data_IF_713104164934
#
_entry.id   IF_713104164934
#
_cell.length_a   1.000
_cell.length_b   1.000
_cell.length_c   1.000
_cell.angle_alpha   90.00
_cell.angle_beta   90.00
_cell.angle_gamma   90.00
#
_symmetry.space_group_name_H-M   'P 1'
#
loop_
_entity.id
_entity.type
_entity.pdbx_description
1 polymer ?
#
# COMPACT_ATOMS: atom_id res chain seq x y z
N UNK A 1 -7.92 25.31 7.84
CA UNK A 1 -6.55 24.15 6.83
C UNK A 1 -7.95 23.08 6.45
N UNK A 2 -7.89 22.52 5.39
CA UNK A 2 -9.33 21.36 4.60
C UNK A 2 -8.09 20.01 4.82
N UNK A 3 -8.99 19.02 5.46
CA UNK A 3 -8.14 17.40 5.64
C UNK A 3 -8.33 17.26 3.97
N UNK A 4 -7.66 16.48 3.35
CA UNK A 4 -7.65 16.27 1.73
C UNK A 4 -7.42 14.48 2.07
N UNK A 5 -7.28 14.07 3.34
CA UNK A 5 -6.72 12.89 3.27
C UNK A 5 -7.44 11.64 2.87
N UNK A 6 -8.74 11.41 2.46
CA UNK A 6 -9.46 11.32 1.26
C UNK A 6 -10.14 11.42 0.26
N UNK A 7 -9.46 12.89 -0.37
CA UNK A 7 -9.85 13.48 -1.35
C UNK A 7 -9.80 12.31 -2.67
N UNK A 8 -11.06 12.46 -3.37
CA UNK A 8 -10.56 11.88 -5.27
C UNK A 8 -9.32 12.14 -5.85
N UNK A 9 -9.80 13.54 -5.39
CA UNK A 9 -8.53 14.52 -6.13
C UNK A 9 -6.93 14.08 -6.55
N UNK A 10 -6.36 13.58 -4.63
CA UNK A 10 -5.31 13.70 -4.10
C UNK A 10 -4.81 11.93 -3.71
N UNK A 11 -6.18 11.27 -4.47
CA UNK A 11 -5.74 9.58 -4.43
C UNK A 11 -4.63 9.01 -4.53
N UNK A 12 -3.94 9.43 -5.85
CA UNK A 12 -2.81 8.97 -6.49
C UNK A 12 -1.44 9.30 -5.58
N UNK A 13 -1.58 10.44 -5.09
CA UNK A 13 -0.43 11.25 -4.58
C UNK A 13 0.42 10.17 -3.59
N UNK A 14 0.23 9.01 -3.37
CA UNK A 14 0.75 8.26 -1.89
C UNK A 14 1.34 7.06 -3.11
N UNK A 15 1.21 6.59 -4.22
CA UNK A 15 1.76 5.44 -4.88
C UNK A 15 1.94 5.91 -6.69
N UNK A 16 2.21 4.93 -6.79
CA UNK A 16 2.24 4.91 -8.72
C UNK A 16 0.87 4.37 -9.03
N UNK A 17 0.67 4.79 -10.16
CA UNK A 17 -0.56 4.21 -10.77
C UNK A 17 0.22 3.36 -11.82
N UNK A 18 -0.31 2.46 -12.79
CA UNK A 18 -0.26 1.28 -13.53
C UNK A 18 0.15 1.96 -14.71
N UNK A 19 -0.61 3.19 -15.30
CA UNK A 19 -0.06 4.03 -16.56
C UNK A 19 1.08 4.88 -16.14
N UNK A 20 1.69 5.34 -14.69
CA UNK A 20 2.58 5.84 -14.47
C UNK A 20 3.57 4.63 -14.80
N UNK A 21 3.46 3.49 -13.93
CA UNK A 21 4.80 2.01 -14.48
C UNK A 21 5.04 2.26 -15.51
N UNK A 22 3.88 2.09 -16.74
CA UNK A 22 4.47 1.61 -17.59
C UNK A 22 4.69 2.99 -18.48
N UNK A 23 4.68 4.54 -18.12
CA UNK A 23 5.57 5.36 -19.17
C UNK A 23 6.53 5.39 -18.68
N UNK A 24 7.23 5.88 -17.17
CA UNK A 24 8.51 6.13 -16.58
C UNK A 24 9.45 4.87 -16.29
N UNK A 25 9.07 3.61 -15.82
CA UNK A 25 9.62 2.87 -14.79
C UNK A 25 9.36 1.43 -16.41
N UNK A 26 9.37 1.83 -17.63
CA UNK A 26 9.37 0.82 -18.84
C UNK A 26 10.51 -0.19 -19.11
N UNK A 27 12.12 1.22 -18.95
CA UNK A 27 13.47 0.44 -18.70
C UNK A 27 13.65 -0.10 -18.13
N UNK A 28 13.38 0.21 -16.95
CA UNK A 28 13.69 -1.11 -15.49
C UNK A 28 12.79 -1.80 -15.63
N UNK A 29 11.86 -1.98 -16.34
CA UNK A 29 10.74 -3.08 -15.60
C UNK A 29 11.65 -3.86 -17.05
N UNK A 30 12.07 -3.62 -18.27
CA UNK A 30 12.57 -4.44 -19.28
C UNK A 30 14.28 -4.86 -19.11
N UNK A 31 14.86 -4.04 -17.95
CA UNK A 31 15.95 -4.67 -17.63
C UNK A 31 15.34 -6.03 -16.25
N UNK A 32 14.47 -5.83 -15.59
CA UNK A 32 13.97 -6.36 -14.81
C UNK A 32 13.60 -8.11 -15.16
N UNK A 33 12.63 -7.96 -16.55
CA UNK A 33 12.48 -9.25 -17.26
C UNK A 33 13.51 -10.15 -17.95
N UNK A 34 14.64 -9.04 -18.11
CA UNK A 34 15.88 -10.12 -18.85
C UNK A 34 16.21 -11.02 -17.84
N UNK A 35 16.57 -9.95 -16.28
CA UNK A 35 16.95 -10.73 -15.31
C UNK A 35 16.18 -11.82 -14.71
N UNK A 36 15.07 -11.67 -14.92
CA UNK A 36 14.14 -12.98 -14.40
C UNK A 36 13.24 -13.72 -15.51
N UNK A 37 14.29 -13.28 -16.76
CA UNK A 37 13.95 -14.78 -18.19
C UNK A 37 12.09 -14.30 -18.16
N UNK A 38 11.53 -13.15 -17.79
CA UNK A 38 9.93 -12.98 -17.66
C UNK A 38 9.76 -12.30 -19.20
N UNK A 39 8.72 -12.07 -19.83
CA UNK A 39 8.38 -11.18 -20.47
C UNK A 39 7.30 -10.11 -19.85
N UNK A 40 7.82 -8.61 -20.20
CA UNK A 40 7.35 -7.59 -19.45
C UNK A 40 5.84 -7.41 -19.45
N UNK A 41 4.89 -8.07 -19.99
CA UNK A 41 3.85 -8.01 -19.47
C UNK A 41 3.20 -9.26 -18.90
N UNK A 42 3.99 -9.99 -18.58
CA UNK A 42 3.89 -11.44 -17.43
C UNK A 42 4.65 -9.91 -16.40
N UNK A 43 5.51 -9.85 -16.15
CA UNK A 43 5.84 -9.52 -14.67
C UNK A 43 5.10 -8.13 -14.05
N UNK A 44 5.14 -7.50 -15.70
CA UNK A 44 3.78 -6.15 -14.69
C UNK A 44 2.83 -6.56 -14.20
N UNK A 45 2.06 -7.69 -14.20
CA UNK A 45 0.76 -8.40 -13.70
C UNK A 45 1.49 -8.78 -12.50
N UNK A 46 2.25 -9.44 -12.18
CA UNK A 46 2.98 -10.38 -11.15
C UNK A 46 3.27 -8.65 -10.07
N UNK A 47 3.86 -7.67 -10.42
CA UNK A 47 4.46 -6.68 -9.98
C UNK A 47 3.01 -6.11 -9.15
N UNK A 48 1.95 -5.62 -10.07
CA UNK A 48 0.82 -5.23 -10.03
C UNK A 48 0.01 -6.00 -8.74
N UNK A 49 -0.10 -6.82 -9.01
CA UNK A 49 -0.48 -8.57 -7.81
C UNK A 49 -0.26 -8.04 -7.25
N UNK A 50 1.17 -8.02 -6.82
CA UNK A 50 2.03 -8.03 -5.25
C UNK A 50 2.45 -6.63 -4.78
N UNK A 51 2.13 -5.52 -5.21
CA UNK A 51 2.85 -4.49 -5.08
C UNK A 51 1.79 -3.28 -4.89
N UNK A 52 0.57 -3.65 -5.95
CA UNK A 52 -0.31 -2.91 -6.12
C UNK A 52 -1.84 -3.08 -5.26
N UNK A 53 -3.17 -2.22 -5.92
CA UNK A 53 -4.01 -2.56 -5.09
C UNK A 53 -4.45 -1.64 -3.97
N UNK A 54 -3.34 -0.67 -3.40
CA UNK A 54 -3.59 0.29 -2.43
C UNK A 54 -4.62 1.05 -3.26
N UNK A 55 -5.48 1.98 -2.42
CA UNK A 55 -6.47 2.85 -2.08
C UNK A 55 -6.52 4.09 -1.27
N UNK A 56 -6.54 5.33 -1.64
CA UNK A 56 -6.38 6.17 -0.41
C UNK A 56 -7.41 7.43 -0.50
N UNK A 57 -8.21 6.88 -1.47
CA UNK A 57 -9.29 7.87 -1.63
C UNK A 57 -10.56 7.44 -1.31
N UNK A 58 -11.89 7.75 -1.11
CA UNK A 58 -12.81 7.71 -0.10
C UNK A 58 -13.59 6.66 -1.42
N UNK A 59 -13.56 6.86 -2.74
CA UNK A 59 -14.62 6.00 -3.67
C UNK A 59 -13.64 4.93 -4.22
N UNK A 60 -12.81 4.88 -3.77
CA UNK A 60 -11.54 3.45 -4.16
C UNK A 60 -11.72 3.39 -5.72
N UNK A 61 -11.41 4.69 -6.73
CA UNK A 61 -11.22 4.06 -8.04
C UNK A 61 -10.50 4.34 -8.47
N UNK A 62 -9.48 4.68 -7.87
CA UNK A 62 -8.17 4.30 -8.59
C UNK A 62 -7.25 3.69 -7.25
N UNK A 63 -5.85 2.63 -8.34
CA UNK A 63 -5.38 1.74 -7.76
C UNK A 63 -4.01 1.90 -7.68
N UNK A 64 -3.21 2.26 -6.92
CA UNK A 64 -1.59 2.45 -7.11
C UNK A 64 -0.94 1.65 -6.22
N UNK A 65 0.30 1.39 -6.62
CA UNK A 65 1.46 0.85 -6.37
C UNK A 65 2.21 1.36 -5.22
N UNK A 66 2.33 0.69 -3.55
CA UNK A 66 3.44 0.56 -3.18
C UNK A 66 4.48 1.18 -3.35
N UNK A 67 5.35 2.86 -3.57
CA UNK A 67 6.67 3.11 -4.01
C UNK A 67 7.58 2.23 -3.27
N UNK A 68 7.54 2.33 -2.58
CA UNK A 68 9.20 1.55 -1.90
C UNK A 68 9.10 0.43 -2.22
N UNK A 69 8.44 -0.39 -1.82
CA UNK A 69 8.38 -1.92 -2.37
C UNK A 69 8.63 -2.52 -3.78
N UNK A 70 7.79 -1.22 -4.64
CA UNK A 70 7.85 -1.20 -6.24
C UNK A 70 9.13 -1.12 -6.30
N UNK A 71 10.13 0.28 -6.18
CA UNK A 71 11.68 0.71 -6.26
C UNK A 71 12.46 -0.42 -5.55
N UNK A 72 12.47 -0.81 -4.50
CA UNK A 72 13.27 -1.47 -3.80
C UNK A 72 13.12 -3.24 -5.11
N UNK A 73 12.14 -3.55 -5.64
CA UNK A 73 11.71 -4.63 -6.55
C UNK A 73 12.54 -4.38 -7.67
N UNK A 74 12.45 -3.14 -8.14
CA UNK A 74 13.18 -2.77 -9.42
C UNK A 74 15.11 -2.40 -9.47
N UNK A 75 14.95 -2.07 -8.32
CA UNK A 75 16.80 -2.13 -7.46
C UNK A 75 17.27 -3.96 -7.94
N UNK A 76 16.30 -4.55 -7.41
CA UNK A 76 17.26 -6.51 -6.92
C UNK A 76 16.09 -6.75 -7.66
N UNK A 77 15.62 -7.17 -8.53
CA UNK A 77 14.18 -7.83 -9.02
C UNK A 77 14.75 -9.86 -8.65
N UNK A 78 13.86 -9.76 -8.13
CA UNK A 78 13.97 -11.57 -7.33
C UNK A 78 12.61 -12.06 -7.97
N UNK A 79 13.01 -13.38 -8.39
CA UNK A 79 11.64 -14.01 -9.17
C UNK A 79 10.27 -14.62 -7.98
N UNK A 80 10.77 -14.88 -6.41
CA UNK A 80 10.01 -14.81 -5.74
C UNK A 80 9.32 -13.15 -5.34
N UNK A 81 9.56 -12.30 -5.65
CA UNK A 81 8.74 -10.84 -5.28
C UNK A 81 8.84 -10.27 -3.81
N UNK A 82 9.48 -10.97 -3.35
CA UNK A 82 9.78 -10.35 -2.17
C UNK A 82 9.08 -9.69 -1.53
N UNK A 83 8.25 -9.87 -0.08
CA UNK A 83 7.88 -8.68 0.51
C UNK A 83 8.65 -7.40 1.30
N UNK A 84 9.33 -6.69 0.02
CA UNK A 84 9.87 -5.55 0.81
C UNK A 84 9.47 -4.64 1.79
N UNK A 85 8.09 -5.20 2.44
CA UNK A 85 7.87 -4.19 2.93
C UNK A 85 8.43 -4.23 4.77
N UNK A 86 8.75 -5.19 5.03
CA UNK A 86 9.78 -5.09 6.09
C UNK A 86 10.71 -4.46 5.92
N UNK A 87 11.71 -4.14 4.85
CA UNK A 87 12.66 -3.34 4.51
C UNK A 87 12.58 -2.45 4.54
N UNK A 88 11.50 -1.96 4.42
CA UNK A 88 10.88 -0.47 4.49
C UNK A 88 10.86 0.42 6.00
N UNK A 89 12.23 0.36 6.34
CA UNK A 89 12.73 1.01 7.48
C UNK A 89 11.67 2.33 8.82
N UNK A 90 10.91 2.19 8.10
CA UNK A 90 9.48 2.63 8.99
C UNK A 90 9.51 1.74 10.06
N UNK A 91 10.02 1.70 11.30
CA UNK A 91 9.83 0.92 11.95
C UNK A 91 8.26 1.32 12.40
N UNK A 92 7.37 0.21 12.42
CA UNK A 92 5.86 0.49 12.92
C UNK A 92 5.72 0.04 14.20
N UNK A 93 6.35 1.08 15.00
CA UNK A 93 6.81 1.57 16.20
C UNK A 93 5.28 1.48 16.97
N UNK A 94 4.69 2.59 16.00
CA UNK A 94 3.21 2.38 16.92
C UNK A 94 2.37 1.64 16.77
N UNK A 95 2.86 0.72 15.26
CA UNK A 95 1.69 -0.49 15.36
C UNK A 95 2.25 -2.08 16.35
N UNK A 96 3.91 -1.90 16.58
CA UNK A 96 4.50 -2.97 17.76
C UNK A 96 3.30 -1.79 19.01
N UNK A 97 3.60 -1.17 19.22
CA UNK A 97 3.14 -0.53 20.57
C UNK A 97 1.42 -0.80 20.79
N UNK A 98 0.36 -0.39 19.72
CA UNK A 98 -0.48 -1.33 19.42
C UNK A 98 -1.10 -2.78 19.44
N UNK A 99 0.07 -3.29 19.09
CA UNK A 99 0.38 -5.20 19.24
C UNK A 99 0.66 -5.22 20.49
N UNK A 100 1.21 -4.24 21.01
CA UNK A 100 1.73 -4.57 22.69
C UNK A 100 0.37 -4.60 23.68
N UNK A 101 -0.30 -3.34 23.40
CA UNK A 101 -1.53 -2.80 23.96
C UNK A 101 -2.69 -4.02 23.84
N UNK A 102 -2.99 -5.30 23.68
CA UNK A 102 -3.58 -5.66 23.60
C UNK A 102 -5.20 -5.19 22.75
N UNK A 103 -4.82 -4.26 22.16
CA UNK A 103 -6.23 -3.11 21.48
C UNK A 103 -6.36 -3.64 20.03
N UNK A 104 -5.59 -5.42 19.54
CA UNK A 104 -5.39 -4.98 17.96
C UNK A 104 -6.68 -6.55 17.91
N UNK A 105 -7.08 -6.69 17.01
CA UNK A 105 -8.22 -7.85 16.74
C UNK A 105 -7.59 -8.79 16.42
N UNK A 106 -8.33 -10.33 16.08
CA UNK A 106 -8.21 -11.24 15.83
C UNK A 106 -7.62 -10.81 14.05
N UNK A 107 -6.04 -11.79 14.11
CA UNK A 107 -5.93 -11.33 12.87
C UNK A 107 -6.66 -11.98 11.50
N UNK A 108 -7.11 -12.86 11.57
CA UNK A 108 -8.12 -13.61 10.78
C UNK A 108 -9.36 -12.41 10.72
N UNK A 109 -9.79 -11.81 11.32
CA UNK A 109 -10.65 -10.67 10.85
C UNK A 109 -10.33 -9.99 9.92
N UNK A 110 -8.32 -9.56 9.97
CA UNK A 110 -8.45 -8.37 8.82
C UNK A 110 -8.85 -8.65 7.49
N UNK A 111 -8.51 -10.02 7.07
CA UNK A 111 -8.55 -10.54 5.94
C UNK A 111 -10.31 -10.47 5.09
N UNK A 112 -11.24 -9.93 6.23
CA UNK A 112 -12.64 -9.73 5.76
C UNK A 112 -12.74 -8.19 5.65
N UNK A 113 -13.78 -8.02 4.67
CA UNK A 113 -14.26 -6.49 4.34
C UNK A 113 -15.01 -6.11 5.54
N UNK A 114 -14.31 -4.93 5.91
CA UNK A 114 -15.13 -4.12 7.19
C UNK A 114 -15.95 -2.84 6.96
N UNK A 115 -17.09 -2.19 7.17
CA UNK A 115 -17.47 -1.12 7.03
C UNK A 115 -16.88 0.26 8.44
N UNK A 116 -15.96 1.11 7.94
CA UNK A 116 -15.89 2.29 8.65
C UNK A 116 -16.26 3.48 7.86
N UNK A 117 -16.54 4.21 9.10
CA UNK A 117 -16.90 5.75 8.82
C UNK A 117 -15.76 6.58 8.59
N UNK A 118 -16.08 7.13 7.25
CA UNK A 118 -15.06 8.43 6.91
C UNK A 118 -14.67 9.01 7.98
N UNK A 119 -15.20 9.30 9.21
CA UNK A 119 -14.93 10.25 9.86
C UNK A 119 -13.70 9.35 11.13
N UNK A 120 -13.83 8.23 11.01
CA UNK A 120 -13.00 7.66 11.86
C UNK A 120 -11.47 7.49 10.90
N UNK A 121 -11.25 7.42 9.92
CA UNK A 121 -10.42 7.09 9.02
C UNK A 121 -9.76 8.29 8.97
N UNK A 122 -10.32 9.28 8.95
CA UNK A 122 -9.60 10.84 8.58
C UNK A 122 -9.29 11.57 10.02
N UNK A 123 -9.83 11.21 11.01
CA UNK A 123 -9.98 11.93 12.22
C UNK A 123 -8.35 12.00 12.64
N UNK A 124 -7.97 13.53 13.47
CA UNK A 124 -6.04 13.77 13.70
C UNK A 124 -6.61 13.39 15.31
N UNK A 125 -6.81 12.30 15.38
CA UNK A 125 -6.75 11.72 16.87
C UNK A 125 -5.68 11.49 17.27
N UNK A 126 -4.73 11.23 18.52
CA UNK A 126 -3.76 10.89 19.02
C UNK A 126 -3.06 9.93 18.48
N UNK A 127 -2.09 9.06 18.06
CA UNK A 127 -2.23 7.94 17.66
C UNK A 127 -2.63 7.01 18.95
N UNK A 128 -2.23 7.18 20.12
CA UNK A 128 -2.73 6.19 21.27
C UNK A 128 -4.31 6.19 21.50
N UNK A 129 -5.69 7.06 20.46
CA UNK A 129 -6.74 6.97 20.59
C UNK A 129 -7.00 6.92 18.84
N UNK A 130 -6.56 6.21 18.11
CA UNK A 130 -6.40 5.58 16.80
C UNK A 130 -7.02 4.07 16.91
N UNK A 131 -8.56 3.84 16.60
CA UNK A 131 -8.90 2.21 16.22
C UNK A 131 -7.50 1.47 15.25
N UNK A 132 -7.64 0.58 15.71
CA UNK A 132 -7.15 -0.71 14.34
C UNK A 132 -7.09 -0.31 13.18
N UNK A 133 -8.91 -0.70 13.13
CA UNK A 133 -9.28 -0.32 11.72
C UNK A 133 -8.87 1.66 11.17
N UNK A 134 -8.82 2.76 11.87
CA UNK A 134 -7.90 3.38 10.95
C UNK A 134 -6.57 3.68 11.25
N UNK A 135 -5.78 3.01 12.07
CA UNK A 135 -3.87 2.80 12.10
C UNK A 135 -3.51 2.33 10.69
N UNK A 136 -4.82 0.80 10.66
CA UNK A 136 -3.72 -0.34 9.83
C UNK A 136 -4.05 0.32 8.03
N UNK A 137 -4.86 1.44 7.73
CA UNK A 137 -5.20 2.13 6.85
C UNK A 137 -4.29 3.08 6.70
N UNK A 138 -3.91 4.23 7.40
CA UNK A 138 -2.89 4.67 7.29
C UNK A 138 -1.68 4.63 7.39
N UNK A 139 -1.35 3.38 7.70
CA UNK A 139 0.07 2.70 7.86
C UNK A 139 0.01 2.02 6.80
N UNK A 140 -0.79 2.06 5.25
CA UNK A 140 -0.69 0.89 5.00
C UNK A 140 -0.87 -0.25 4.42
N UNK A 141 -1.10 -0.81 5.84
CA UNK A 141 -1.77 -2.19 6.04
C UNK A 141 -3.47 -3.02 5.58
N UNK A 142 -3.68 -1.82 5.52
CA UNK A 142 -5.39 -2.33 5.05
C UNK A 142 -5.56 -1.37 3.99
N UNK A 143 -6.66 -1.67 2.72
CA UNK A 143 -6.62 -0.85 1.70
C UNK A 143 -8.46 -0.20 1.85
N UNK A 144 -8.49 0.66 1.59
CA UNK A 144 -10.22 1.00 1.09
C UNK A 144 -10.67 0.10 -0.22
N UNK A 145 -11.65 -0.18 0.07
CA UNK A 145 -12.65 -1.00 -0.87
C UNK A 145 -13.98 -0.06 -1.02
N UNK A 146 -14.57 0.29 -2.12
CA UNK A 146 -16.15 0.69 -2.29
C UNK A 146 -16.84 -0.48 -2.68
#
# INVERSE_FOLDING_TARGET
MSDISLDTEFGELLGFTRGEVEEYFYPYLEAASQVLNLPVSELLKKVIKQYGGFCFERMATEKVLAPWSFLNFLASPRIDLLDYWFESGGKASALMDSLKSDSMRDPEEYGRDKFVSLSSLSGSSSLESLSDLALLPQTGYLTIKA
#
